data_IF_900754425687
#
_entry.id   IF_900754425687
#
_cell.length_a   1.000
_cell.length_b   1.000
_cell.length_c   1.000
_cell.angle_alpha   90.00
_cell.angle_beta   90.00
_cell.angle_gamma   90.00
#
_symmetry.space_group_name_H-M   'P 1'
#
loop_
_entity.id
_entity.type
_entity.pdbx_description
1 polymer ?
#
# COMPACT_ATOMS: atom_id res chain seq x y z
N UNK A 1 26.63 -0.75 32.01
CA UNK A 1 27.37 -0.39 30.58
C UNK A 1 26.65 -0.67 29.24
N UNK A 2 25.75 0.02 28.58
CA UNK A 2 24.85 -0.56 27.61
C UNK A 2 26.21 -1.28 26.72
N UNK A 3 25.71 -2.58 26.38
CA UNK A 3 26.64 -2.58 25.52
C UNK A 3 26.14 -2.76 23.65
N UNK A 4 26.95 -1.75 23.09
CA UNK A 4 26.78 -1.57 21.69
C UNK A 4 26.42 -2.41 20.50
N UNK A 5 26.12 -3.58 21.05
CA UNK A 5 25.34 -4.70 20.33
C UNK A 5 24.17 -4.64 20.72
N UNK A 6 23.78 -4.41 21.97
CA UNK A 6 22.00 -4.17 22.58
C UNK A 6 21.71 -2.74 21.59
N UNK A 7 22.68 -2.04 21.77
CA UNK A 7 22.30 -0.45 21.00
C UNK A 7 21.28 -0.97 19.32
N UNK A 8 22.83 -1.37 18.73
CA UNK A 8 22.56 -2.00 17.40
C UNK A 8 21.46 -3.18 17.60
N UNK A 9 21.11 -4.00 18.31
CA UNK A 9 19.60 -4.87 18.25
C UNK A 9 18.63 -3.98 18.42
N UNK A 10 18.50 -3.25 19.09
CA UNK A 10 17.33 -1.89 19.47
C UNK A 10 17.25 -1.26 18.28
N UNK A 11 18.00 -0.62 17.68
CA UNK A 11 18.05 0.10 16.36
C UNK A 11 17.58 -0.96 15.01
N UNK A 12 17.96 -2.28 15.12
CA UNK A 12 17.44 -3.27 14.18
C UNK A 12 15.85 -3.40 14.31
N UNK A 13 15.64 -3.73 15.39
CA UNK A 13 14.38 -3.75 15.91
C UNK A 13 13.40 -2.36 15.30
N UNK A 14 13.97 -1.36 16.11
CA UNK A 14 13.00 -0.08 15.37
C UNK A 14 13.07 0.13 14.14
N UNK A 15 14.06 -0.25 13.17
CA UNK A 15 13.84 -0.23 11.82
C UNK A 15 13.21 -1.12 11.23
N UNK A 16 13.03 -2.26 11.42
CA UNK A 16 11.87 -3.31 11.15
C UNK A 16 10.65 -3.09 11.84
N UNK A 17 10.34 -2.23 12.73
CA UNK A 17 8.57 -2.11 12.43
C UNK A 17 8.47 -0.96 12.25
N UNK A 18 9.46 0.20 11.49
CA UNK A 18 9.38 0.89 10.57
C UNK A 18 8.77 0.11 9.12
N UNK A 19 9.63 -0.05 9.03
CA UNK A 19 9.25 -1.19 7.64
C UNK A 19 7.70 -1.97 7.27
N UNK A 20 7.57 -2.42 8.81
CA UNK A 20 6.36 -3.25 8.66
C UNK A 20 4.61 -2.22 8.55
N UNK A 21 5.45 -1.55 9.47
CA UNK A 21 4.12 -0.05 9.64
C UNK A 21 3.98 0.86 8.03
N UNK A 22 5.02 0.64 7.15
CA UNK A 22 4.91 1.32 6.15
C UNK A 22 4.21 0.13 5.07
N UNK A 23 4.46 -1.31 4.99
CA UNK A 23 3.71 -2.02 4.68
C UNK A 23 2.49 -2.15 4.58
N UNK A 24 2.30 -2.33 5.70
CA UNK A 24 0.79 -2.39 6.36
C UNK A 24 -0.32 -0.77 6.11
N UNK A 25 0.54 -0.06 5.95
CA UNK A 25 0.19 1.39 5.82
C UNK A 25 -0.62 1.11 3.57
N UNK A 26 0.48 0.63 3.55
CA UNK A 26 0.31 0.75 1.46
C UNK A 26 -0.86 -0.26 1.26
N UNK A 27 -1.07 -1.28 2.52
CA UNK A 27 -2.12 -2.30 2.05
C UNK A 27 -3.38 -1.47 2.56
N UNK A 28 -3.45 -0.79 3.32
CA UNK A 28 -5.01 -0.94 3.87
C UNK A 28 -5.17 0.74 2.46
N UNK A 29 -3.97 1.18 2.43
CA UNK A 29 -4.16 2.82 0.73
C UNK A 29 -4.67 1.92 -0.31
N UNK A 30 -4.47 0.26 -0.75
CA UNK A 30 -5.00 -0.19 -1.52
C UNK A 30 -6.33 -0.55 -1.48
N UNK A 31 -6.68 -0.95 -0.36
CA UNK A 31 -7.80 -1.66 0.16
C UNK A 31 -8.75 -0.31 0.07
N UNK A 32 -8.56 0.74 0.43
CA UNK A 32 -9.48 1.51 0.61
C UNK A 32 -9.64 2.24 -0.77
N UNK A 33 -8.80 2.48 -1.85
CA UNK A 33 -9.05 2.39 -3.53
C UNK A 33 -10.09 1.27 -3.64
N UNK A 34 -9.97 0.25 -3.38
CA UNK A 34 -11.02 -1.06 -4.10
C UNK A 34 -11.84 -0.49 -3.41
N UNK A 35 -12.23 -0.97 -2.10
CA UNK A 35 -13.54 -0.42 -1.30
C UNK A 35 -14.67 0.48 -2.20
N UNK A 36 -13.58 1.90 -2.48
CA UNK A 36 -13.78 3.18 -3.26
C UNK A 36 -14.49 2.90 -4.68
N UNK A 37 -13.85 2.04 -5.51
CA UNK A 37 -14.38 1.63 -6.71
C UNK A 37 -15.34 0.24 -6.86
N UNK A 38 -15.33 -0.39 -5.67
CA UNK A 38 -16.67 -1.26 -5.53
C UNK A 38 -17.28 -0.36 -5.69
N UNK A 39 -17.75 0.69 -4.57
CA UNK A 39 -19.12 1.85 -4.29
C UNK A 39 -19.53 2.70 -5.50
N UNK A 40 -18.02 3.03 -6.41
CA UNK A 40 -18.73 3.46 -7.67
C UNK A 40 -18.97 2.60 -8.52
N UNK A 41 -18.61 1.18 -8.95
CA UNK A 41 -19.32 0.26 -9.77
C UNK A 41 -20.67 -0.49 -9.27
N UNK A 42 -21.20 -0.37 -8.07
CA UNK A 42 -22.33 -0.42 -7.24
C UNK A 42 -23.10 1.05 -7.72
N UNK A 43 -22.84 2.14 -7.73
CA UNK A 43 -23.74 3.63 -7.99
C UNK A 43 -24.02 3.44 -9.84
N UNK A 44 -22.94 3.71 -10.52
CA UNK A 44 -23.16 3.60 -11.83
C UNK A 44 -23.89 2.52 -12.53
N UNK A 45 -23.99 0.87 -12.23
CA UNK A 45 -25.09 -0.03 -12.17
C UNK A 45 -26.54 0.88 -12.19
N UNK A 46 -26.52 1.07 -10.77
CA UNK A 46 -28.24 1.94 -10.75
C UNK A 46 -28.34 3.07 -11.43
N UNK A 47 -27.85 3.64 -11.87
CA UNK A 47 -28.02 4.89 -12.49
C UNK A 47 -27.61 5.12 -14.26
N UNK A 48 -27.82 4.09 -14.96
CA UNK A 48 -27.85 4.07 -16.60
C UNK A 48 -26.65 5.15 -16.98
N UNK A 49 -25.13 4.37 -17.03
CA UNK A 49 -24.26 5.19 -17.41
C UNK A 49 -24.27 6.42 -18.61
N UNK A 50 -24.35 7.46 -18.21
CA UNK A 50 -23.77 8.77 -19.17
C UNK A 50 -22.98 9.53 -18.24
N UNK A 51 -21.42 9.88 -18.97
CA UNK A 51 -20.58 10.45 -18.98
C UNK A 51 -21.08 11.85 -17.99
N UNK A 52 -22.35 12.46 -17.61
CA UNK A 52 -22.52 13.61 -16.49
C UNK A 52 -23.14 12.92 -15.54
N UNK A 53 -23.35 11.56 -15.04
CA UNK A 53 -23.87 10.75 -13.99
C UNK A 53 -22.47 10.27 -13.59
N UNK A 54 -21.21 9.74 -14.09
CA UNK A 54 -19.70 10.05 -13.69
C UNK A 54 -19.76 10.55 -12.58
N UNK A 55 -19.57 11.94 -12.85
CA UNK A 55 -19.33 13.14 -11.63
C UNK A 55 -20.37 12.47 -10.87
N UNK A 56 -21.74 12.57 -11.05
CA UNK A 56 -22.46 12.26 -9.95
C UNK A 56 -22.61 11.12 -8.61
N UNK A 57 -21.70 9.66 -9.59
CA UNK A 57 -21.93 8.87 -9.08
C UNK A 57 -20.26 8.63 -7.93
N UNK A 58 -19.38 9.28 -8.95
CA UNK A 58 -18.51 9.93 -7.79
C UNK A 58 -18.49 10.51 -6.22
N UNK A 59 -19.52 11.53 -6.53
CA UNK A 59 -19.71 12.20 -5.14
C UNK A 59 -20.64 11.38 -4.36
N UNK A 60 -21.51 10.32 -5.16
CA UNK A 60 -22.36 9.80 -4.23
C UNK A 60 -21.26 8.37 -3.36
N UNK A 61 -20.40 7.84 -4.31
CA UNK A 61 -19.52 6.84 -3.76
C UNK A 61 -18.35 7.08 -2.65
N UNK A 62 -18.02 8.69 -2.99
CA UNK A 62 -17.04 9.29 -1.85
C UNK A 62 -18.08 9.44 -0.60
N UNK A 63 -19.36 9.99 -0.60
CA UNK A 63 -20.13 10.13 0.41
C UNK A 63 -20.00 8.83 0.91
N UNK A 64 -20.68 7.92 0.57
CA UNK A 64 -21.08 6.24 1.17
C UNK A 64 -19.96 6.13 2.07
N UNK A 65 -18.39 6.61 1.25
CA UNK A 65 -16.89 6.06 1.91
C UNK A 65 -16.86 7.02 2.99
N UNK A 66 -17.24 8.44 2.85
CA UNK A 66 -17.27 9.17 4.20
C UNK A 66 -17.99 8.75 5.33
N UNK A 67 -19.18 8.16 5.27
CA UNK A 67 -20.09 7.94 6.14
C UNK A 67 -19.53 6.08 6.58
N UNK A 68 -18.92 5.49 5.88
CA UNK A 68 -18.26 4.11 6.59
C UNK A 68 -16.77 4.50 7.32
N UNK A 69 -15.95 5.39 6.68
CA UNK A 69 -14.99 5.64 7.07
C UNK A 69 -14.83 6.20 8.85
N UNK A 70 -16.29 7.66 8.54
CA UNK A 70 -16.44 8.46 10.18
C UNK A 70 -17.90 7.93 10.36
N UNK A 71 -18.51 7.32 10.94
CA UNK A 71 -19.58 7.21 11.52
C UNK A 71 -20.06 8.67 12.25
N UNK A 72 -21.60 8.93 11.64
CA UNK A 72 -21.80 9.93 12.66
C UNK A 72 -21.17 11.32 12.02
N UNK A 73 -20.04 11.72 11.10
CA UNK A 73 -20.31 12.80 10.40
C UNK A 73 -20.59 13.02 9.30
N UNK A 74 -21.63 13.66 9.74
CA UNK A 74 -22.60 14.28 8.29
C UNK A 74 -22.17 15.23 7.39
N UNK A 75 -22.53 15.46 6.48
CA UNK A 75 -22.36 16.70 5.50
C UNK A 75 -23.36 17.75 5.86
N UNK A 76 -22.86 18.50 7.14
CA UNK A 76 -23.75 19.74 6.89
C UNK A 76 -25.64 19.60 6.94
N UNK A 77 -26.01 18.79 8.27
CA UNK A 77 -27.07 19.28 8.98
C UNK A 77 -26.86 20.05 10.33
N UNK A 78 -26.84 21.61 9.84
CA UNK A 78 -26.87 22.40 10.75
C UNK A 78 -26.35 21.80 12.35
N UNK A 79 -24.70 22.64 12.48
CA UNK A 79 -24.65 23.22 13.65
C UNK A 79 -23.28 23.74 13.41
N UNK A 80 -22.82 24.40 14.35
CA UNK A 80 -21.55 25.81 14.45
C UNK A 80 -20.15 25.09 13.93
N UNK A 81 -19.67 26.14 13.38
CA UNK A 81 -18.21 26.21 13.15
C UNK A 81 -17.38 25.10 12.92
N UNK A 82 -16.88 24.48 13.94
CA UNK A 82 -16.31 23.31 14.15
C UNK A 82 -16.06 21.95 13.60
N UNK A 83 -17.85 21.70 13.33
CA UNK A 83 -18.42 20.32 13.08
C UNK A 83 -17.99 20.22 11.24
N UNK A 84 -18.58 21.64 10.79
CA UNK A 84 -18.22 21.81 9.17
C UNK A 84 -16.74 21.70 8.96
N UNK A 85 -16.16 22.20 9.73
CA UNK A 85 -14.76 22.41 9.22
C UNK A 85 -13.79 21.11 9.56
N UNK A 86 -14.51 20.03 10.70
CA UNK A 86 -14.06 18.75 10.89
C UNK A 86 -14.43 18.04 9.63
N UNK A 87 -15.91 17.67 9.18
CA UNK A 87 -16.07 17.14 8.02
C UNK A 87 -15.08 17.62 6.61
N UNK A 88 -15.35 18.96 6.75
CA UNK A 88 -14.53 19.24 5.15
C UNK A 88 -12.69 18.87 5.78
N UNK A 89 -12.03 18.97 6.43
CA UNK A 89 -10.97 18.48 6.81
C UNK A 89 -10.83 16.64 6.91
N UNK A 90 -11.41 16.10 7.21
CA UNK A 90 -11.35 14.31 7.21
C UNK A 90 -11.71 14.04 5.60
N UNK A 91 -12.92 14.67 5.20
CA UNK A 91 -12.79 14.31 3.63
C UNK A 91 -11.93 15.05 2.51
N UNK A 92 -10.97 16.03 2.69
CA UNK A 92 -9.92 16.06 1.94
C UNK A 92 -8.69 15.09 2.15
N UNK A 93 -8.49 15.33 3.37
CA UNK A 93 -8.06 13.78 3.67
C UNK A 93 -8.04 12.08 3.23
N UNK A 94 -8.96 12.05 3.38
CA UNK A 94 -9.81 10.65 2.97
C UNK A 94 -9.83 11.19 1.20
N UNK A 95 -9.41 12.01 0.30
CA UNK A 95 -9.55 12.21 -0.83
C UNK A 95 -7.89 12.16 -0.98
N UNK A 96 -7.29 12.76 -0.44
CA UNK A 96 -5.72 12.60 -0.69
C UNK A 96 -4.81 11.33 -0.31
N UNK A 97 -5.65 9.94 0.51
CA UNK A 97 -4.96 8.86 0.76
C UNK A 97 -5.53 8.29 -0.40
N UNK A 98 -7.03 8.20 -0.55
CA UNK A 98 -7.62 7.69 -2.26
C UNK A 98 -6.42 8.15 -3.57
N UNK A 99 -5.97 9.14 -3.41
CA UNK A 99 -5.21 9.84 -4.67
C UNK A 99 -3.68 8.85 -4.42
N UNK A 100 -3.06 8.66 -3.33
CA UNK A 100 -1.69 7.81 -2.85
C UNK A 100 -2.32 6.24 -3.04
N UNK A 101 -3.36 5.83 -2.37
CA UNK A 101 -3.61 4.44 -2.84
C UNK A 101 -3.99 4.36 -4.34
N UNK A 102 -4.43 5.19 -5.01
CA UNK A 102 -4.46 4.58 -6.57
C UNK A 102 -2.99 4.75 -6.66
N UNK A 103 -2.21 5.10 -6.55
CA UNK A 103 -0.87 5.20 -7.36
C UNK A 103 -0.26 3.99 -6.72
N UNK A 104 -0.39 3.27 -5.48
CA UNK A 104 0.10 1.82 -4.89
C UNK A 104 -0.70 0.56 -5.50
N UNK A 105 -1.64 1.21 -5.96
CA UNK A 105 -2.97 0.41 -6.54
C UNK A 105 -2.29 -0.01 -8.06
N UNK A 106 -1.78 0.85 -8.62
CA UNK A 106 -1.10 0.43 -10.33
C UNK A 106 -0.25 -0.33 -10.14
N UNK A 107 0.67 -0.68 -9.02
CA UNK A 107 2.26 -1.88 -8.70
C UNK A 107 1.50 -2.93 -8.05
N UNK A 108 0.30 -2.51 -7.52
CA UNK A 108 -0.59 -3.85 -6.67
C UNK A 108 -1.29 -4.62 -8.35
N UNK A 109 -1.70 -3.99 -8.84
CA UNK A 109 -2.38 -4.47 -10.07
C UNK A 109 -1.49 -4.86 -11.38
N UNK A 110 -0.77 -4.70 -11.33
CA UNK A 110 0.62 -5.10 -12.17
C UNK A 110 1.80 -6.23 -11.70
N UNK A 111 1.58 -6.35 -11.00
CA UNK A 111 2.20 -7.44 -10.24
C UNK A 111 1.82 -8.27 -9.04
N UNK A 112 0.37 -8.35 -8.46
CA UNK A 112 -0.13 -8.92 -7.14
C UNK A 112 0.00 -8.11 -6.29
N UNK A 113 -0.50 -7.55 -5.12
CA UNK A 113 -0.44 -7.42 -3.90
C UNK A 113 0.59 -7.35 -2.97
N UNK A 114 1.22 -8.64 -3.20
CA UNK A 114 2.87 -8.58 -2.42
C UNK A 114 3.92 -7.85 -2.83
N UNK A 115 3.24 -7.22 -4.09
CA UNK A 115 4.66 -5.86 -4.77
C UNK A 115 4.70 -5.01 -3.37
N UNK A 116 3.67 -4.50 -2.42
CA UNK A 116 3.79 -3.50 -1.57
C UNK A 116 4.50 -3.75 -0.57
N UNK A 117 4.86 -4.81 -0.58
CA UNK A 117 5.62 -5.35 0.79
C UNK A 117 7.44 -5.24 0.12
N UNK A 118 7.36 -5.64 -1.27
CA UNK A 118 8.82 -5.94 -1.83
C UNK A 118 9.24 -4.18 -2.34
N UNK A 119 8.63 -3.67 -2.40
CA UNK A 119 9.01 -2.18 -2.62
C UNK A 119 10.17 -1.36 -1.25
N UNK A 120 11.31 -1.49 -1.91
CA UNK A 120 12.39 -1.02 -0.35
C UNK A 120 11.82 0.34 0.50
N UNK A 121 11.99 0.13 1.76
CA UNK A 121 11.87 1.80 2.31
C UNK A 121 13.16 2.13 3.31
N UNK A 122 13.66 2.84 2.40
CA UNK A 122 15.19 3.65 2.96
C UNK A 122 16.31 2.23 2.41
N UNK A 123 17.72 2.28 3.10
CA UNK A 123 18.41 1.83 2.68
C UNK A 123 19.50 2.02 1.64
N UNK A 124 20.54 1.41 1.21
CA UNK A 124 20.96 1.45 0.12
C UNK A 124 20.52 2.40 -1.49
N UNK A 125 19.06 2.14 -1.49
CA UNK A 125 18.34 2.73 -2.42
C UNK A 125 17.63 3.80 -2.25
N UNK A 126 17.80 4.58 -0.92
CA UNK A 126 17.71 5.81 -0.38
C UNK A 126 15.81 6.52 -0.53
N UNK A 127 14.88 5.15 -1.34
CA UNK A 127 14.02 5.45 -1.84
C UNK A 127 12.79 5.48 -0.10
N UNK A 128 12.11 6.15 0.13
CA UNK A 128 11.09 6.18 0.78
C UNK A 128 9.52 6.21 0.27
N UNK A 129 8.67 5.62 1.26
CA UNK A 129 7.03 6.22 0.66
C UNK A 129 6.49 7.26 -0.27
N UNK A 130 6.94 8.54 0.55
CA UNK A 130 7.21 9.89 0.10
C UNK A 130 7.36 9.68 -1.17
N UNK A 131 9.06 9.49 -1.85
CA UNK A 131 9.24 9.68 -3.32
C UNK A 131 8.19 9.17 -4.44
N UNK A 132 7.97 7.83 -3.73
CA UNK A 132 7.04 7.10 -4.44
C UNK A 132 5.16 8.01 -4.55
N UNK A 133 4.87 7.89 -3.93
CA UNK A 133 3.58 8.64 -3.40
C UNK A 133 3.77 10.07 -4.21
N UNK A 134 5.03 10.81 -4.39
CA UNK A 134 4.60 12.03 -4.91
C UNK A 134 4.72 12.07 -6.42
N UNK A 135 5.45 10.77 -6.91
CA UNK A 135 5.46 10.17 -8.33
C UNK A 135 4.06 10.71 -9.56
N UNK A 136 3.96 11.21 -10.44
CA UNK A 136 2.84 11.15 -11.01
C UNK A 136 2.34 10.13 -11.66
N UNK A 137 1.45 10.13 -12.01
CA UNK A 137 0.37 8.83 -12.97
C UNK A 137 1.42 8.10 -14.25
N UNK A 138 1.66 9.47 -14.75
CA UNK A 138 2.67 8.74 -15.94
C UNK A 138 3.63 8.29 -15.80
N UNK A 139 4.67 9.05 -14.66
CA UNK A 139 5.98 8.12 -14.51
C UNK A 139 5.83 7.14 -13.73
N UNK A 140 4.79 6.51 -12.77
CA UNK A 140 4.36 5.72 -12.46
C UNK A 140 4.19 4.30 -13.52
N UNK A 141 3.38 4.86 -14.67
CA UNK A 141 3.12 3.84 -15.41
C UNK A 141 4.80 3.78 -16.53
N UNK A 142 5.55 4.57 -16.81
CA UNK A 142 6.50 4.37 -16.96
C UNK A 142 7.64 3.16 -16.05
N UNK A 143 7.65 3.81 -15.06
CA UNK A 143 8.57 2.29 -13.99
C UNK A 143 7.61 1.43 -13.80
N UNK A 144 6.21 0.85 -13.93
CA UNK A 144 5.43 -0.10 -14.32
C UNK A 144 5.94 -1.34 -15.34
N UNK A 145 6.04 -0.01 -16.64
CA UNK A 145 6.61 -0.54 -18.12
C UNK A 145 7.98 -1.13 -17.81
N UNK A 146 8.90 -0.18 -17.30
CA UNK A 146 10.45 -0.64 -17.27
C UNK A 146 10.86 -2.65 -16.18
N UNK A 147 9.49 -2.16 -15.13
CA UNK A 147 9.79 -3.20 -14.14
C UNK A 147 9.53 -4.77 -14.76
N UNK A 148 8.09 -4.55 -15.55
CA UNK A 148 7.60 -5.36 -16.57
C UNK A 148 8.95 -6.07 -17.29
N UNK A 149 9.27 -5.16 -18.30
CA UNK A 149 9.94 -5.57 -19.37
C UNK A 149 11.29 -6.45 -18.64
N UNK A 150 12.03 -5.61 -17.67
CA UNK A 150 13.48 -6.57 -17.09
C UNK A 150 13.21 -7.29 -16.30
N UNK A 151 11.81 -7.26 -15.42
CA UNK A 151 11.84 -8.36 -14.24
C UNK A 151 10.17 -8.78 -13.48
N UNK A 152 9.32 -8.32 -14.95
CA UNK A 152 8.20 -9.20 -14.65
C UNK A 152 7.51 -9.64 -14.17
N UNK A 153 8.16 -11.08 -15.04
CA UNK A 153 7.73 -12.27 -14.34
C UNK A 153 8.29 -12.61 -12.89
N UNK A 154 9.25 -12.23 -12.44
CA UNK A 154 10.27 -12.52 -11.51
C UNK A 154 9.45 -11.81 -10.30
N UNK A 155 9.14 -10.45 -10.61
CA UNK A 155 8.32 -9.76 -9.33
C UNK A 155 6.61 -10.36 -9.48
N UNK A 156 6.37 -11.06 -10.68
CA UNK A 156 4.81 -11.39 -10.27
C UNK A 156 5.02 -12.85 -9.43
N UNK A 157 5.77 -13.66 -9.90
CA UNK A 157 5.99 -14.80 -9.03
C UNK A 157 6.29 -14.73 -7.71
N UNK A 158 7.01 -13.70 -7.18
CA UNK A 158 7.97 -13.13 -5.83
C UNK A 158 6.61 -12.89 -5.22
N UNK A 159 5.84 -11.87 -5.87
CA UNK A 159 4.87 -11.41 -5.02
C UNK A 159 3.53 -11.94 -5.13
N UNK A 160 3.48 -12.85 -5.83
CA UNK A 160 1.85 -14.23 -5.30
C UNK A 160 2.47 -15.06 -4.32
N UNK A 161 3.95 -15.74 -4.50
CA UNK A 161 4.19 -16.45 -3.25
C UNK A 161 4.10 -15.64 -2.09
N UNK A 162 3.98 -14.50 -1.90
CA UNK A 162 4.08 -13.43 -0.32
C UNK A 162 2.75 -13.77 0.28
N UNK A 163 2.23 -14.47 1.11
CA UNK A 163 1.22 -14.36 1.56
C UNK A 163 1.16 -13.17 2.95
N UNK A 164 0.77 -12.26 2.71
CA UNK A 164 0.49 -10.92 3.95
C UNK A 164 0.15 -11.85 5.08
N UNK A 165 -0.57 -12.40 5.11
CA UNK A 165 -1.09 -12.95 6.47
C UNK A 165 0.26 -13.65 6.93
N UNK A 166 0.70 -14.35 6.35
CA UNK A 166 1.95 -15.23 7.37
C UNK A 166 2.94 -14.18 7.43
N UNK A 167 3.65 -13.21 6.37
CA UNK A 167 4.26 -11.89 6.60
C UNK A 167 3.97 -11.24 7.96
N UNK A 168 2.85 -10.80 8.13
CA UNK A 168 2.20 -10.36 9.91
C UNK A 168 2.62 -11.04 11.01
N UNK A 169 2.33 -12.38 10.46
CA UNK A 169 3.21 -12.95 12.04
C UNK A 169 4.11 -13.76 11.76
N UNK A 170 5.15 -13.58 10.85
CA UNK A 170 6.23 -14.08 10.81
C UNK A 170 7.41 -13.37 11.27
N UNK A 171 7.01 -12.80 12.30
CA UNK A 171 7.92 -11.65 12.65
C UNK A 171 9.47 -12.33 13.57
N UNK A 172 9.72 -13.53 13.28
CA UNK A 172 10.68 -14.36 14.52
C UNK A 172 11.27 -15.07 13.33
N UNK A 173 10.98 -15.69 12.63
CA UNK A 173 11.52 -17.14 11.48
C UNK A 173 12.30 -16.37 10.07
N UNK A 174 11.57 -15.78 9.57
CA UNK A 174 12.99 -14.95 8.58
C UNK A 174 13.94 -14.04 9.15
N UNK A 175 14.05 -13.47 9.80
CA UNK A 175 14.72 -12.70 10.53
C UNK A 175 16.18 -13.60 10.53
N UNK A 176 16.16 -14.72 10.87
CA UNK A 176 17.24 -15.69 11.86
C UNK A 176 17.82 -16.04 10.27
N UNK A 177 17.21 -16.40 9.26
CA UNK A 177 18.30 -17.03 8.11
C UNK A 177 18.94 -15.84 6.89
N UNK A 178 18.45 -14.50 6.79
CA UNK A 178 18.65 -13.78 6.14
C UNK A 178 19.98 -12.84 6.31
N UNK A 179 20.22 -12.63 8.03
CA UNK A 179 21.56 -11.45 7.76
C UNK A 179 23.07 -12.16 7.57
N UNK A 180 23.12 -13.61 6.67
CA UNK A 180 24.64 -13.62 6.50
C UNK A 180 24.31 -14.12 4.92
N UNK A 181 23.26 -14.77 4.94
CA UNK A 181 23.40 -15.82 3.69
C UNK A 181 22.88 -14.79 2.24
N UNK A 182 21.82 -14.04 2.38
CA UNK A 182 21.50 -12.79 1.46
C UNK A 182 21.97 -12.38 0.67
N UNK A 183 22.82 -11.45 1.41
CA UNK A 183 23.85 -10.92 1.25
C UNK A 183 24.95 -11.30 0.09
N UNK A 184 25.02 -12.50 -0.37
CA UNK A 184 25.83 -13.07 -1.28
C UNK A 184 25.56 -13.78 -2.51
N UNK A 185 23.53 -13.67 -2.44
CA UNK A 185 23.31 -14.33 -3.43
C UNK A 185 22.36 -13.18 -4.17
N UNK A 186 22.50 -13.46 -5.57
CA UNK A 186 21.54 -12.51 -6.71
C UNK A 186 20.72 -12.26 -6.26
N UNK A 187 19.49 -10.92 -6.34
CA UNK A 187 18.34 -11.06 -6.14
C UNK A 187 17.20 -11.75 -6.96
N UNK A 188 17.74 -12.09 -8.00
CA UNK A 188 16.93 -13.36 -8.93
C UNK A 188 17.20 -15.00 -8.32
N UNK A 189 17.65 -15.24 -7.21
CA UNK A 189 18.15 -16.62 -7.75
C UNK A 189 16.64 -17.63 -7.54
N UNK A 190 16.80 -18.75 -7.81
CA UNK A 190 15.90 -19.71 -7.79
C UNK A 190 15.85 -20.39 -6.32
N UNK A 191 16.51 -20.25 -5.25
CA UNK A 191 16.71 -20.49 -4.00
C UNK A 191 15.71 -19.53 -3.36
N UNK A 192 15.91 -18.03 -3.93
CA UNK A 192 14.83 -17.29 -2.90
C UNK A 192 13.56 -17.61 -3.34
N UNK A 193 12.97 -18.37 -4.11
CA UNK A 193 11.62 -18.50 -4.79
C UNK A 193 11.30 -19.56 -4.18
N UNK A 194 12.47 -20.59 -4.05
CA UNK A 194 11.35 -21.64 -3.11
C UNK A 194 11.72 -21.70 -1.96
N UNK A 195 12.52 -20.47 -1.34
CA UNK A 195 11.97 -20.29 0.22
C UNK A 195 10.82 -19.91 0.66
N UNK A 196 10.69 -19.05 -0.42
CA UNK A 196 9.23 -18.04 -0.40
C UNK A 196 7.69 -19.44 -0.76
N UNK A 197 8.25 -20.14 -1.12
CA UNK A 197 7.16 -21.57 -1.32
C UNK A 197 7.83 -22.53 -0.29
N UNK A 198 8.01 -23.21 0.63
CA UNK A 198 8.61 -24.06 1.71
C UNK A 198 7.92 -23.30 3.00
N UNK A 199 7.50 -21.82 3.36
CA UNK A 199 6.79 -21.75 4.56
C UNK A 199 4.91 -21.96 4.43
N UNK A 200 4.39 -22.54 5.40
CA UNK A 200 3.29 -23.27 5.54
C UNK A 200 2.02 -22.21 5.82
#
# INVERSE_FOLDING_TARGET
MDDIADAVQALNKLNATIHLYAIIRRFHLVSLCHHRNVLLAETRVTRGGNAQESGRSETVAHRKLMSHAYPGLEPGRLKRGNVKDNYVKKSQALTHRLKIGQRWSMLAKAFAPGILALIPIRGDFQLSNSDYEKLPAPTIAILIDVLQRHRGGFLQEFSTCLDFFALANAENSLVRQDADTLKQEEYDSPRLVELCKSQP
#
